data_IF_783906592603
#
_entry.id   IF_783906592603
#
_cell.length_a   1.000
_cell.length_b   1.000
_cell.length_c   1.000
_cell.angle_alpha   90.00
_cell.angle_beta   90.00
_cell.angle_gamma   90.00
#
_symmetry.space_group_name_H-M   'P 1'
#
loop_
_entity.id
_entity.type
_entity.pdbx_description
1 polymer ?
#
# COMPACT_ATOMS: atom_id res chain seq x y z
N UNK A 1 -22.36 24.78 10.94
CA UNK A 1 -21.23 24.16 10.45
C UNK A 1 -20.69 24.25 9.14
N UNK A 2 -19.59 24.93 9.01
CA UNK A 2 -18.99 25.38 7.70
C UNK A 2 -18.75 24.59 7.34
N UNK A 3 -18.60 24.32 5.83
CA UNK A 3 -17.49 23.50 5.09
C UNK A 3 -16.06 23.48 5.41
N UNK A 4 -15.17 24.50 6.00
CA UNK A 4 -13.93 24.97 6.98
C UNK A 4 -13.73 24.10 8.03
N UNK A 5 -14.94 23.96 8.84
CA UNK A 5 -15.20 22.57 10.01
C UNK A 5 -14.51 21.50 10.00
N UNK A 6 -15.62 20.83 9.00
CA UNK A 6 -15.50 19.59 8.76
C UNK A 6 -14.48 18.90 8.11
N UNK A 7 -13.52 19.65 6.92
CA UNK A 7 -12.19 19.83 7.00
C UNK A 7 -11.28 19.74 7.58
N UNK A 8 -11.02 20.31 8.63
CA UNK A 8 -10.32 20.22 9.91
C UNK A 8 -10.70 19.79 10.44
N UNK A 9 -11.98 18.96 11.25
CA UNK A 9 -11.96 18.23 11.81
C UNK A 9 -11.67 16.67 11.18
N UNK A 10 -11.81 16.43 9.86
CA UNK A 10 -10.87 15.53 8.84
C UNK A 10 -9.52 15.41 9.22
N UNK A 11 -8.41 16.84 9.24
CA UNK A 11 -7.18 16.51 9.34
C UNK A 11 -6.73 16.08 10.45
N UNK A 12 -7.97 16.84 11.52
CA UNK A 12 -7.13 16.14 13.38
C UNK A 12 -7.34 15.04 13.16
N UNK A 13 -8.17 13.75 12.73
CA UNK A 13 -8.48 12.72 12.84
C UNK A 13 -7.43 11.96 11.99
N UNK A 14 -6.71 12.57 10.60
CA UNK A 14 -5.73 11.64 9.89
C UNK A 14 -4.28 12.05 10.81
N UNK A 15 -4.01 12.98 11.30
CA UNK A 15 -3.15 13.07 12.31
C UNK A 15 -3.09 12.02 13.73
N UNK A 16 -4.32 12.04 14.06
CA UNK A 16 -4.42 11.48 15.37
C UNK A 16 -3.77 9.65 14.82
N UNK A 17 -4.82 9.50 13.79
CA UNK A 17 -4.80 8.08 13.06
C UNK A 17 -2.99 7.47 12.88
N UNK A 18 -2.21 8.44 11.90
CA UNK A 18 -1.10 8.86 11.86
C UNK A 18 0.09 8.29 12.93
N UNK A 19 -0.65 9.30 13.95
CA UNK A 19 0.49 9.20 15.31
C UNK A 19 0.06 7.91 16.27
N UNK A 20 -0.94 7.31 16.13
CA UNK A 20 -1.38 5.83 16.50
C UNK A 20 -0.13 4.94 16.23
N UNK A 21 -0.43 4.90 14.51
CA UNK A 21 0.48 4.19 13.75
C UNK A 21 2.26 4.43 14.18
N UNK A 22 2.74 5.33 14.25
CA UNK A 22 4.31 5.69 14.63
C UNK A 22 4.26 5.14 16.27
N UNK A 23 3.40 4.93 16.92
CA UNK A 23 3.88 4.04 18.03
C UNK A 23 3.92 2.58 18.18
N UNK A 24 3.09 2.20 16.97
CA UNK A 24 2.99 0.57 16.76
C UNK A 24 4.47 -0.19 16.25
N UNK A 25 4.99 0.81 15.53
CA UNK A 25 6.41 0.33 14.98
C UNK A 25 7.79 1.22 14.69
N UNK A 26 8.69 0.99 15.18
CA UNK A 26 9.98 1.48 14.74
C UNK A 26 10.68 1.63 14.02
N UNK A 27 10.43 1.36 12.90
CA UNK A 27 10.18 2.37 11.21
C UNK A 27 9.31 3.25 10.96
N UNK A 28 8.12 3.46 11.34
CA UNK A 28 7.26 3.98 11.53
C UNK A 28 7.17 5.14 12.44
N UNK A 29 8.54 5.27 13.69
CA UNK A 29 8.54 6.40 14.37
C UNK A 29 10.07 7.67 13.88
N UNK A 30 10.67 7.16 12.56
CA UNK A 30 11.11 7.91 11.60
C UNK A 30 9.94 8.99 10.97
N UNK A 31 10.86 10.03 10.36
CA UNK A 31 9.94 11.03 9.57
C UNK A 31 9.17 9.84 8.31
N UNK A 32 8.21 9.32 8.57
CA UNK A 32 7.36 8.71 7.08
C UNK A 32 8.01 9.61 6.47
N UNK A 33 8.47 9.48 4.85
CA UNK A 33 8.66 10.47 3.63
C UNK A 33 7.83 11.37 3.26
N UNK A 34 6.42 11.16 3.92
CA UNK A 34 5.05 12.34 3.45
C UNK A 34 4.19 11.57 4.94
N UNK A 35 4.27 11.90 5.91
CA UNK A 35 3.25 11.60 6.64
C UNK A 35 2.10 12.34 6.68
N UNK A 36 0.49 11.96 6.56
CA UNK A 36 -0.42 12.17 5.91
C UNK A 36 -0.16 12.92 4.86
N UNK A 37 0.57 11.91 3.85
CA UNK A 37 0.37 12.56 2.21
C UNK A 37 -1.39 12.45 1.53
N UNK A 38 -1.50 12.94 0.90
CA UNK A 38 -3.21 12.35 0.24
C UNK A 38 -3.27 11.44 -0.33
N UNK A 39 -2.45 10.50 -0.52
CA UNK A 39 -1.89 9.20 -1.17
C UNK A 39 -1.94 8.13 -0.21
N UNK A 40 -1.99 8.12 0.87
CA UNK A 40 -1.17 6.72 1.69
C UNK A 40 -2.32 6.27 2.12
N UNK A 41 -1.89 4.61 1.98
CA UNK A 41 -2.85 3.15 2.16
C UNK A 41 -2.26 2.79 3.90
N UNK A 42 -3.48 2.71 3.84
CA UNK A 42 -4.58 1.27 3.44
C UNK A 42 -5.60 2.58 3.30
N UNK A 43 -6.64 2.15 2.27
CA UNK A 43 -7.59 3.09 2.45
C UNK A 43 -8.99 2.37 2.47
N UNK A 44 -10.41 2.44 3.33
CA UNK A 44 -11.54 1.96 3.25
C UNK A 44 -12.30 2.07 1.56
N UNK A 45 -11.95 0.78 0.88
CA UNK A 45 -12.92 0.73 -0.23
C UNK A 45 -14.35 0.88 -0.58
N UNK A 46 -14.85 1.80 -0.48
CA UNK A 46 -16.23 2.14 -0.75
C UNK A 46 -17.09 1.68 -2.34
N UNK A 47 -17.02 0.27 -2.60
CA UNK A 47 -18.07 -0.35 -3.62
C UNK A 47 -18.60 0.62 -4.25
N UNK A 48 -19.56 1.47 -3.67
CA UNK A 48 -20.37 2.63 -4.46
C UNK A 48 -19.49 3.30 -4.93
N UNK A 49 -18.64 4.03 -4.11
CA UNK A 49 -17.85 5.07 -5.00
C UNK A 49 -16.62 4.79 -5.94
N UNK A 50 -16.43 3.16 -6.10
CA UNK A 50 -15.75 2.42 -7.15
C UNK A 50 -16.12 2.83 -8.87
N UNK A 51 -14.91 3.55 -9.21
CA UNK A 51 -15.67 3.21 -10.92
C UNK A 51 -14.83 2.20 -11.82
N UNK A 52 -16.13 0.91 -12.13
CA UNK A 52 -15.41 0.64 -13.40
C UNK A 52 -15.12 0.71 -14.12
N UNK A 53 -13.85 0.61 -14.75
CA UNK A 53 -13.06 0.87 -16.29
C UNK A 53 -13.17 -0.29 -16.73
N UNK A 54 -13.59 -0.51 -17.62
CA UNK A 54 -13.74 -1.35 -18.89
C UNK A 54 -12.43 -1.83 -19.81
N UNK A 55 -11.77 -0.49 -19.32
CA UNK A 55 -10.22 -0.78 -20.68
C UNK A 55 -9.38 -1.98 -19.46
N UNK A 56 -9.90 -1.84 -18.58
CA UNK A 56 -8.76 -3.02 -17.54
C UNK A 56 -8.84 -4.24 -18.20
N UNK A 57 -7.73 -4.89 -18.61
CA UNK A 57 -7.27 -5.90 -18.81
C UNK A 57 -6.86 -7.51 -17.77
N UNK A 58 -7.28 -8.35 -17.78
CA UNK A 58 -7.54 -9.52 -16.52
C UNK A 58 -5.92 -9.61 -15.87
N UNK A 59 -5.51 -9.95 -14.71
CA UNK A 59 -4.29 -9.53 -14.06
C UNK A 59 -3.80 -11.38 -14.50
N UNK A 60 -2.62 -11.57 -14.68
CA UNK A 60 -2.08 -12.57 -15.11
C UNK A 60 -0.99 -12.81 -14.07
N UNK A 61 -0.30 -13.82 -14.01
CA UNK A 61 0.59 -14.44 -13.56
C UNK A 61 1.80 -15.24 -13.74
N UNK A 62 2.82 -14.99 -13.78
CA UNK A 62 3.90 -16.50 -13.58
C UNK A 62 5.04 -16.82 -13.03
N UNK A 63 5.08 -17.39 -12.22
CA UNK A 63 5.77 -17.38 -11.05
C UNK A 63 6.73 -18.90 -11.14
N UNK A 64 7.74 -18.54 -11.20
CA UNK A 64 8.80 -19.54 -11.33
C UNK A 64 9.19 -20.06 -9.85
N UNK A 65 8.87 -21.11 -8.94
CA UNK A 65 9.02 -22.01 -8.34
C UNK A 65 10.88 -21.68 -8.02
N UNK A 66 11.52 -21.79 -8.59
CA UNK A 66 13.12 -22.21 -8.32
C UNK A 66 13.50 -20.58 -7.84
N UNK A 67 12.43 -19.60 -8.24
CA UNK A 67 13.16 -18.36 -7.57
C UNK A 67 13.37 -17.78 -6.55
N UNK A 68 12.47 -19.16 -5.57
CA UNK A 68 12.49 -18.68 -4.34
C UNK A 68 13.24 -18.84 -3.46
N UNK A 69 13.66 -17.61 -2.55
CA UNK A 69 15.12 -18.06 -2.26
C UNK A 69 14.91 -18.36 -0.40
N UNK A 70 14.38 -17.29 0.66
CA UNK A 70 14.14 -17.23 2.05
C UNK A 70 13.12 -17.12 2.24
N UNK A 71 12.94 -17.98 3.74
CA UNK A 71 11.69 -16.75 4.38
C UNK A 71 12.46 -16.42 5.39
N UNK A 72 11.97 -15.12 6.13
CA UNK A 72 12.27 -14.22 7.15
C UNK A 72 11.18 -13.90 7.96
N UNK A 73 11.61 -14.04 9.38
CA UNK A 73 10.68 -13.38 10.45
C UNK A 73 11.36 -11.80 11.41
N UNK A 74 10.86 -10.91 10.28
CA UNK A 74 11.78 -9.27 11.06
C UNK A 74 11.22 -8.66 12.37
N UNK A 75 10.41 -9.64 13.39
CA UNK A 75 9.63 -8.95 14.38
C UNK A 75 8.53 -8.65 14.11
N UNK A 76 8.04 -8.47 13.15
CA UNK A 76 6.44 -7.48 12.93
C UNK A 76 6.30 -8.68 11.48
N UNK A 77 6.29 -9.17 10.45
CA UNK A 77 5.63 -10.16 9.49
C UNK A 77 6.90 -11.09 8.96
N UNK A 78 6.09 -12.33 8.79
CA UNK A 78 6.74 -13.30 7.71
C UNK A 78 6.99 -12.54 6.19
N UNK A 79 7.71 -12.82 5.54
CA UNK A 79 8.49 -12.32 4.44
C UNK A 79 8.96 -13.32 3.59
N UNK A 80 9.15 -13.93 2.32
CA UNK A 80 9.06 -14.84 1.77
C UNK A 80 9.88 -13.97 0.31
N UNK A 81 11.24 -14.09 0.44
CA UNK A 81 12.42 -13.28 -1.03
C UNK A 81 12.30 -14.58 -2.35
N UNK A 82 12.00 -13.51 -3.06
CA UNK A 82 12.70 -14.23 -4.70
C UNK A 82 13.18 -13.48 -5.39
N UNK A 83 14.14 -14.39 -6.13
CA UNK A 83 15.21 -13.54 -7.34
C UNK A 83 14.14 -12.79 -8.48
N UNK A 84 14.50 -11.29 -8.52
CA UNK A 84 13.94 -10.14 -8.95
C UNK A 84 15.12 -9.90 -10.09
N UNK A 85 16.17 -10.53 -10.44
CA UNK A 85 17.28 -10.01 -11.26
C UNK A 85 16.83 -10.33 -12.30
N UNK A 86 16.12 -11.41 -12.51
CA UNK A 86 15.21 -11.80 -14.51
C UNK A 86 14.13 -11.54 -14.19
N UNK A 87 13.20 -11.75 -15.19
CA UNK A 87 11.83 -11.85 -15.33
C UNK A 87 11.45 -12.95 -15.42
N UNK A 88 11.35 -14.07 -14.47
CA UNK A 88 11.42 -15.70 -14.21
C UNK A 88 9.65 -15.56 -13.48
N UNK A 89 9.49 -14.42 -12.22
CA UNK A 89 8.44 -14.57 -11.52
C UNK A 89 7.52 -13.33 -11.58
N UNK A 90 6.44 -12.69 -13.03
CA UNK A 90 6.26 -11.92 -13.13
C UNK A 90 4.86 -11.54 -13.18
N UNK A 91 4.35 -10.16 -12.59
CA UNK A 91 2.78 -9.86 -12.97
C UNK A 91 2.36 -9.14 -13.88
N UNK A 92 1.03 -9.85 -15.16
CA UNK A 92 1.48 -8.94 -16.33
C UNK A 92 -0.02 -8.55 -15.83
N UNK A 93 -0.31 -7.55 -16.52
CA UNK A 93 -1.35 -6.36 -16.77
C UNK A 93 -1.78 -5.66 -15.08
N UNK A 94 -1.37 -4.62 -14.93
CA UNK A 94 -2.37 -3.36 -15.44
C UNK A 94 -1.68 -2.50 -14.73
N UNK A 95 -2.52 -1.03 -15.44
CA UNK A 95 -1.27 -0.28 -16.11
C UNK A 95 -0.18 -0.02 -15.96
N UNK A 96 0.59 -0.62 -16.54
CA UNK A 96 2.18 -0.37 -16.61
C UNK A 96 2.32 0.53 -17.17
N UNK A 97 2.64 1.76 -16.42
CA UNK A 97 3.46 2.73 -17.87
C UNK A 97 4.11 2.54 -18.45
N UNK A 98 4.02 2.91 -19.38
CA UNK A 98 4.88 2.73 -20.59
C UNK A 98 6.00 3.40 -20.64
#
# INVERSE_FOLDING_TARGET
MSSSDLAEMDCVSRKEAAQRNMRLHPMWQQPIAVPGGHCQSPIDIVVRKSVFDSALKPLATDYDPETCQQIWNNGYSFLVEYDDSADKSSLTSFPVDS
#
